data_IF_145572032853
#
_entry.id   IF_145572032853
#
_cell.length_a   1.000
_cell.length_b   1.000
_cell.length_c   1.000
_cell.angle_alpha   90.00
_cell.angle_beta   90.00
_cell.angle_gamma   90.00
#
_symmetry.space_group_name_H-M   'P 1'
#
loop_
_entity.id
_entity.type
_entity.pdbx_description
1 polymer ?
#
# COMPACT_ATOMS: atom_id res chain seq x y z
N UNK A 1 25.44 6.67 -4.19
CA UNK A 1 26.63 6.20 -3.33
C UNK A 1 27.45 7.58 -3.34
N UNK A 2 27.03 8.10 -2.19
CA UNK A 2 28.45 8.72 -1.89
C UNK A 2 28.67 9.07 -0.52
N UNK A 3 28.91 7.98 -0.24
CA UNK A 3 30.02 7.92 1.20
C UNK A 3 31.39 8.35 1.06
N UNK A 4 31.71 9.65 1.02
CA UNK A 4 32.64 9.83 1.09
C UNK A 4 32.96 10.43 2.49
N UNK A 5 33.04 9.81 2.95
CA UNK A 5 33.86 9.69 4.75
C UNK A 5 35.11 10.05 4.87
N UNK A 6 35.83 10.98 5.14
CA UNK A 6 36.91 11.14 5.82
C UNK A 6 36.98 10.36 6.90
N UNK A 7 37.10 8.99 6.94
CA UNK A 7 37.68 8.13 7.99
C UNK A 7 39.42 8.37 7.93
N UNK A 8 39.94 9.71 8.14
CA UNK A 8 41.56 9.59 8.66
C UNK A 8 41.49 8.43 9.82
N UNK A 9 42.50 7.91 9.57
CA UNK A 9 43.31 6.86 10.70
C UNK A 9 43.55 6.91 11.82
N UNK A 10 43.10 7.89 12.18
CA UNK A 10 43.86 8.70 13.67
C UNK A 10 43.04 8.56 14.73
N UNK A 11 41.70 8.51 14.84
CA UNK A 11 40.81 8.23 16.10
C UNK A 11 40.55 6.95 16.98
N UNK A 12 40.99 6.39 15.65
CA UNK A 12 40.84 4.10 16.62
C UNK A 12 41.68 4.28 18.20
N UNK A 13 42.81 5.29 18.63
CA UNK A 13 43.50 4.92 20.13
C UNK A 13 42.46 5.35 20.98
N UNK A 14 41.20 6.45 20.59
CA UNK A 14 40.79 7.00 22.11
C UNK A 14 39.84 6.04 22.47
N UNK A 15 39.30 5.24 22.16
CA UNK A 15 38.28 4.09 22.47
C UNK A 15 39.03 3.02 23.50
N UNK A 16 40.43 2.21 22.70
CA UNK A 16 40.99 1.23 23.35
C UNK A 16 41.94 1.66 24.65
N UNK A 17 42.20 3.28 24.75
CA UNK A 17 42.46 3.35 26.08
C UNK A 17 41.45 3.66 27.25
N UNK A 18 40.03 4.02 26.88
CA UNK A 18 38.89 4.83 28.10
C UNK A 18 38.63 3.13 28.06
N UNK A 19 38.68 1.70 27.59
CA UNK A 19 37.99 0.88 28.58
C UNK A 19 39.12 0.03 29.74
N UNK A 20 40.49 0.65 29.66
CA UNK A 20 41.34 -0.38 30.82
C UNK A 20 41.82 -1.40 30.11
N UNK A 21 41.87 -1.84 29.07
CA UNK A 21 42.23 -3.13 28.29
C UNK A 21 43.38 -3.49 27.88
N UNK A 22 44.07 -4.25 28.61
CA UNK A 22 45.47 -4.77 27.89
C UNK A 22 45.69 -4.89 26.42
N UNK A 23 46.55 -3.87 25.93
CA UNK A 23 46.67 -4.32 24.68
C UNK A 23 47.23 -5.65 23.62
N UNK A 24 47.70 -6.50 24.61
CA UNK A 24 47.88 -8.05 24.65
C UNK A 24 47.51 -8.92 25.00
N UNK A 25 45.72 -8.93 25.53
CA UNK A 25 45.38 -9.38 26.07
C UNK A 25 44.37 -10.11 24.33
N UNK A 26 44.45 -11.10 23.94
CA UNK A 26 43.39 -11.67 22.84
C UNK A 26 41.85 -11.25 23.21
N UNK A 27 41.14 -10.44 23.13
CA UNK A 27 39.78 -9.87 23.36
C UNK A 27 39.04 -10.93 22.81
N UNK A 28 38.61 -11.85 22.93
CA UNK A 28 38.16 -12.71 22.78
C UNK A 28 36.21 -12.20 22.35
N UNK A 29 36.24 -11.62 21.34
CA UNK A 29 34.89 -11.10 20.64
C UNK A 29 35.71 -8.98 21.10
N UNK A 30 36.94 -8.95 20.06
CA UNK A 30 37.33 -7.38 20.08
C UNK A 30 35.79 -7.16 18.93
N UNK A 31 35.09 -5.75 19.32
CA UNK A 31 34.33 -5.29 18.58
C UNK A 31 34.59 -4.51 17.71
N UNK A 32 35.49 -5.27 16.75
CA UNK A 32 35.73 -4.91 15.42
C UNK A 32 36.08 -5.83 14.42
N UNK A 33 36.38 -6.80 15.00
CA UNK A 33 36.03 -8.22 14.03
C UNK A 33 35.02 -8.53 13.82
N UNK A 34 34.44 -8.35 12.19
CA UNK A 34 33.06 -8.64 11.83
C UNK A 34 33.40 -10.40 12.10
N UNK A 35 31.85 -10.86 12.30
CA UNK A 35 31.88 -12.08 12.14
C UNK A 35 30.22 -12.35 12.07
N UNK A 36 30.18 -14.07 11.73
CA UNK A 36 29.05 -14.55 11.32
C UNK A 36 28.37 -15.69 11.89
N UNK A 37 27.61 -16.37 11.66
CA UNK A 37 27.44 -17.83 12.03
C UNK A 37 27.69 -18.24 10.90
N UNK A 38 26.83 -18.01 9.59
CA UNK A 38 27.33 -18.77 8.03
C UNK A 38 28.45 -18.57 7.39
N UNK A 39 29.27 -19.20 6.86
CA UNK A 39 30.51 -19.74 6.25
C UNK A 39 30.01 -18.68 5.00
N UNK A 40 29.32 -19.24 4.05
CA UNK A 40 28.96 -18.83 3.13
C UNK A 40 29.23 -17.22 3.13
N UNK A 41 28.62 -17.03 4.11
CA UNK A 41 28.62 -15.54 4.19
C UNK A 41 29.72 -14.43 4.44
N UNK A 42 30.48 -15.26 5.55
CA UNK A 42 31.65 -15.02 5.94
C UNK A 42 32.73 -14.53 5.08
N UNK A 43 32.47 -15.52 3.70
CA UNK A 43 33.43 -15.63 2.36
C UNK A 43 32.86 -14.82 1.71
N UNK A 44 31.96 -14.68 1.45
CA UNK A 44 30.92 -13.75 0.36
C UNK A 44 31.29 -12.12 0.58
N UNK A 45 31.33 -11.70 2.01
CA UNK A 45 31.83 -10.39 2.65
C UNK A 45 32.87 -10.47 2.49
N UNK A 46 33.53 -10.66 2.98
CA UNK A 46 35.04 -10.40 2.61
C UNK A 46 35.92 -10.51 1.40
N UNK A 47 35.17 -11.47 0.40
CA UNK A 47 35.14 -10.93 -1.24
C UNK A 47 34.65 -9.86 -1.28
N UNK A 48 33.95 -9.57 -1.05
CA UNK A 48 33.05 -7.76 -1.82
C UNK A 48 34.17 -6.67 -1.14
N UNK A 49 34.40 -6.75 0.18
CA UNK A 49 35.32 -6.31 0.65
C UNK A 49 36.54 -6.10 0.08
N UNK A 50 37.08 -7.19 -0.37
CA UNK A 50 38.47 -7.04 -1.24
C UNK A 50 38.12 -6.17 -2.66
N UNK A 51 36.94 -6.52 -3.18
CA UNK A 51 36.36 -6.00 -4.68
C UNK A 51 36.23 -4.78 -4.10
N UNK A 52 35.81 -3.92 -3.18
CA UNK A 52 35.77 -2.30 -2.95
C UNK A 52 36.51 -1.76 -2.37
N UNK A 53 37.68 -2.43 -2.47
CA UNK A 53 39.29 -1.91 -2.18
C UNK A 53 39.57 -1.52 -0.68
N UNK A 54 38.78 -2.74 0.22
CA UNK A 54 39.41 -3.13 1.77
C UNK A 54 41.11 -3.24 1.51
N UNK A 55 41.80 -2.87 2.38
CA UNK A 55 43.41 -3.15 2.08
C UNK A 55 43.63 -3.86 3.52
N UNK A 56 43.22 -3.78 4.24
CA UNK A 56 43.52 -4.38 5.77
C UNK A 56 42.66 -5.83 5.85
N UNK A 57 43.84 -6.87 6.07
CA UNK A 57 43.09 -8.33 6.16
C UNK A 57 42.02 -8.34 6.87
N UNK A 58 42.38 -7.98 8.31
CA UNK A 58 41.97 -8.11 9.92
C UNK A 58 40.21 -7.43 9.04
N UNK A 59 39.48 -6.66 8.22
CA UNK A 59 38.45 -6.05 7.88
C UNK A 59 37.66 -6.69 6.88
N UNK A 60 38.20 -7.40 5.98
CA UNK A 60 37.86 -8.45 4.90
C UNK A 60 37.82 -10.10 5.67
N UNK A 61 38.66 -10.26 6.42
CA UNK A 61 38.43 -11.78 7.29
C UNK A 61 37.45 -11.70 8.17
N UNK A 62 36.29 -12.19 7.49
CA UNK A 62 35.10 -12.21 8.01
C UNK A 62 35.20 -13.59 8.97
N UNK A 63 35.66 -13.27 10.57
CA UNK A 63 34.83 -14.07 11.49
C UNK A 63 33.89 -15.38 11.41
N UNK A 64 34.21 -16.79 11.64
CA UNK A 64 32.63 -17.85 11.45
C UNK A 64 32.60 -18.18 13.09
N UNK A 65 31.62 -17.59 13.97
CA UNK A 65 31.14 -17.79 15.66
C UNK A 65 30.47 -18.19 16.02
N UNK A 66 30.51 -19.28 17.21
CA UNK A 66 29.42 -19.72 16.97
C UNK A 66 28.30 -19.10 17.83
N UNK A 67 26.96 -19.67 17.87
CA UNK A 67 25.78 -19.25 18.10
C UNK A 67 26.00 -18.67 19.44
N UNK A 68 26.83 -19.16 20.49
CA UNK A 68 26.65 -18.73 21.78
C UNK A 68 27.65 -17.25 22.00
N UNK A 69 28.71 -17.02 20.93
CA UNK A 69 29.47 -16.02 20.52
C UNK A 69 28.47 -14.66 19.94
N UNK A 70 28.19 -14.96 19.10
CA UNK A 70 27.19 -14.43 17.97
C UNK A 70 26.11 -13.46 19.57
N UNK A 71 25.29 -14.32 20.20
CA UNK A 71 24.52 -13.93 21.32
C UNK A 71 25.24 -13.08 22.42
N UNK A 72 26.52 -13.70 22.75
CA UNK A 72 27.33 -12.46 23.90
C UNK A 72 27.43 -11.35 23.25
N UNK A 73 27.99 -11.15 21.93
CA UNK A 73 28.31 -10.22 21.19
C UNK A 73 27.10 -9.03 21.06
N UNK A 74 25.43 -9.74 20.48
CA UNK A 74 24.36 -9.18 20.48
C UNK A 74 23.93 -8.28 21.56
N UNK A 75 23.88 -9.20 22.97
CA UNK A 75 23.81 -8.51 24.28
C UNK A 75 24.26 -7.38 24.43
N UNK A 76 25.72 -7.75 24.34
CA UNK A 76 26.76 -6.57 24.51
C UNK A 76 26.34 -5.00 23.62
N UNK A 77 26.02 -5.23 22.74
CA UNK A 77 25.70 -4.59 21.65
C UNK A 77 24.32 -3.67 22.17
N UNK A 78 23.24 -4.84 22.47
CA UNK A 78 22.20 -4.16 23.16
C UNK A 78 22.16 -3.06 24.16
N UNK A 79 23.01 -3.80 24.93
CA UNK A 79 23.72 -2.51 26.05
C UNK A 79 24.12 -1.13 25.74
N UNK A 80 25.34 -1.34 24.65
CA UNK A 80 25.52 -0.32 23.94
C UNK A 80 24.64 0.66 23.27
N UNK A 81 23.37 -0.27 22.67
CA UNK A 81 23.10 0.72 21.69
C UNK A 81 21.30 1.34 22.81
N UNK A 82 21.50 1.04 23.81
CA UNK A 82 20.69 1.46 24.49
C UNK A 82 20.84 2.79 25.62
N UNK A 83 22.28 2.57 25.72
CA UNK A 83 23.22 3.82 25.97
C UNK A 83 23.11 5.26 24.85
N UNK A 84 23.18 4.39 23.92
CA UNK A 84 23.26 5.43 22.66
C UNK A 84 22.03 6.17 22.71
N UNK A 85 21.04 5.19 22.58
CA UNK A 85 19.76 5.74 22.58
C UNK A 85 19.75 7.40 23.46
N UNK A 86 19.70 6.62 24.97
CA UNK A 86 20.05 7.68 25.78
C UNK A 86 21.04 9.03 25.72
N UNK A 87 21.63 9.08 25.41
CA UNK A 87 22.91 9.68 25.00
C UNK A 87 22.29 10.70 23.89
N UNK A 88 21.91 10.34 22.85
CA UNK A 88 20.77 10.90 21.65
C UNK A 88 19.76 11.72 22.05
N UNK A 89 19.11 11.73 23.00
CA UNK A 89 18.18 12.40 23.86
C UNK A 89 16.75 11.61 23.19
N UNK A 90 17.11 10.46 22.96
CA UNK A 90 15.71 9.53 22.56
C UNK A 90 15.31 9.20 23.89
N UNK A 91 14.79 9.97 24.80
CA UNK A 91 14.67 9.90 26.29
C UNK A 91 13.22 10.03 25.89
N UNK A 92 12.13 9.10 27.17
CA UNK A 92 10.81 9.13 26.98
C UNK A 92 10.06 8.27 25.90
N UNK A 93 10.70 7.87 24.89
CA UNK A 93 9.60 6.48 23.78
C UNK A 93 9.83 5.67 25.34
N UNK A 94 9.23 4.84 25.17
CA UNK A 94 9.50 3.42 25.49
C UNK A 94 10.19 2.60 25.41
N UNK A 95 11.09 2.22 26.21
CA UNK A 95 12.58 1.04 26.10
C UNK A 95 12.52 0.69 24.69
N UNK A 96 11.58 0.27 24.56
CA UNK A 96 11.39 -1.21 23.21
C UNK A 96 11.09 -0.16 21.95
N UNK A 97 11.26 1.71 22.19
CA UNK A 97 10.06 2.04 20.37
C UNK A 97 11.19 1.55 19.47
N UNK A 98 12.58 1.38 19.44
CA UNK A 98 13.60 1.51 18.70
C UNK A 98 14.55 -0.04 19.06
N UNK A 99 13.88 -1.06 18.64
CA UNK A 99 14.55 -2.18 18.75
C UNK A 99 16.41 -2.31 18.33
N UNK A 100 16.68 -3.00 19.23
CA UNK A 100 18.61 -2.89 18.97
C UNK A 100 18.30 -3.93 17.41
N UNK A 101 18.72 -2.85 16.57
CA UNK A 101 19.77 -4.43 15.16
C UNK A 101 19.74 -5.22 15.41
N UNK A 102 19.14 -6.55 15.34
CA UNK A 102 20.20 -8.02 15.51
C UNK A 102 21.33 -8.02 14.58
N UNK A 103 22.53 -8.86 15.08
CA UNK A 103 23.10 -8.88 14.28
C UNK A 103 22.84 -9.25 12.66
N UNK A 104 23.66 -9.04 11.31
CA UNK A 104 23.28 -8.85 10.36
C UNK A 104 23.05 -10.40 10.20
N UNK A 105 22.06 -11.40 10.14
CA UNK A 105 22.44 -12.69 9.23
C UNK A 105 21.76 -12.16 7.77
N UNK A 106 22.96 -12.95 7.02
CA UNK A 106 22.12 -13.35 5.64
C UNK A 106 21.91 -14.47 5.06
N UNK A 107 20.93 -14.76 5.28
CA UNK A 107 20.20 -16.25 4.59
C UNK A 107 20.37 -15.82 3.24
N UNK A 108 20.91 -16.69 2.72
CA UNK A 108 20.73 -17.17 1.52
C UNK A 108 19.35 -17.10 0.89
N UNK A 109 18.34 -15.81 0.97
CA UNK A 109 17.50 -15.67 0.51
C UNK A 109 17.37 -15.73 -1.24
N UNK A 110 16.43 -16.92 -1.94
CA UNK A 110 16.50 -16.33 -3.39
C UNK A 110 15.15 -15.60 -3.15
N UNK A 111 14.99 -14.49 -3.71
CA UNK A 111 14.35 -13.18 -4.36
C UNK A 111 13.65 -14.01 -5.39
N UNK A 112 12.89 -15.40 -5.51
CA UNK A 112 12.18 -15.35 -6.96
C UNK A 112 10.72 -15.19 -6.50
N UNK A 113 10.37 -14.77 -5.93
CA UNK A 113 9.00 -14.49 -5.83
C UNK A 113 8.23 -13.62 -7.06
N UNK A 114 7.51 -14.39 -7.29
CA UNK A 114 6.76 -13.77 -8.52
C UNK A 114 6.02 -12.50 -8.13
N UNK A 115 5.87 -10.88 -9.39
CA UNK A 115 5.18 -10.17 -8.55
C UNK A 115 4.16 -9.89 -8.33
N UNK A 116 3.86 -9.09 -7.46
CA UNK A 116 2.60 -8.88 -7.23
C UNK A 116 1.80 -8.13 -8.07
N UNK A 117 1.22 -8.69 -9.13
CA UNK A 117 0.42 -8.22 -10.09
C UNK A 117 -1.05 -8.40 -10.25
N UNK A 118 -1.80 -7.52 -11.10
CA UNK A 118 -3.30 -7.74 -10.46
C UNK A 118 -4.30 -8.99 -11.35
N UNK A 119 -3.36 -9.27 -12.43
CA UNK A 119 -3.88 -10.40 -13.06
C UNK A 119 -2.83 -11.41 -13.29
N UNK A 120 -3.54 -12.47 -12.77
CA UNK A 120 -2.60 -14.10 -12.59
C UNK A 120 -2.15 -14.29 -14.28
N UNK A 121 -1.29 -14.64 -14.77
CA UNK A 121 -0.95 -14.71 -16.00
C UNK A 121 -0.90 -15.70 -15.73
N UNK A 122 -0.62 -17.34 -15.15
CA UNK A 122 -0.65 -18.16 -15.04
C UNK A 122 -1.68 -18.83 -15.30
N UNK A 123 -3.06 -18.20 -15.17
CA UNK A 123 -4.34 -18.90 -15.41
C UNK A 123 -4.42 -18.54 -16.62
N UNK A 124 -3.84 -17.72 -17.74
CA UNK A 124 -4.73 -17.16 -18.96
C UNK A 124 -3.91 -18.20 -20.25
N UNK A 125 -4.97 -18.72 -20.67
CA UNK A 125 -4.74 -19.83 -21.76
C UNK A 125 -3.73 -19.80 -22.73
N UNK A 126 -4.34 -18.73 -23.35
CA UNK A 126 -3.31 -18.61 -24.88
C UNK A 126 -2.66 -17.76 -24.59
N UNK A 127 -1.59 -17.95 -25.61
CA UNK A 127 -0.33 -16.45 -25.64
C UNK A 127 -1.01 -15.01 -26.34
N UNK A 128 -2.30 -15.09 -26.62
CA UNK A 128 -2.62 -13.07 -26.79
C UNK A 128 -3.25 -12.66 -25.88
N UNK A 129 -3.50 -13.63 -24.83
CA UNK A 129 -4.43 -13.09 -23.43
C UNK A 129 -2.91 -13.02 -22.15
N UNK A 130 -1.79 -13.40 -22.66
CA UNK A 130 -1.11 -13.04 -21.27
C UNK A 130 -0.51 -12.31 -22.16
N UNK A 131 -0.22 -11.86 -23.15
CA UNK A 131 0.38 -10.86 -23.98
C UNK A 131 -0.32 -9.21 -23.07
N UNK A 132 -1.61 -9.66 -23.13
CA UNK A 132 -2.66 -8.39 -22.79
C UNK A 132 -2.68 -8.82 -21.36
N UNK A 133 -2.76 -9.72 -20.58
CA UNK A 133 -2.43 -9.27 -19.32
C UNK A 133 -1.17 -8.46 -18.13
N UNK A 134 -0.03 -8.95 -18.82
CA UNK A 134 1.18 -8.61 -19.05
C UNK A 134 1.36 -7.11 -19.28
N UNK A 135 0.69 -6.87 -20.24
CA UNK A 135 0.61 -5.37 -20.79
C UNK A 135 -0.45 -4.66 -19.79
N UNK A 136 -2.07 -4.74 -19.61
CA UNK A 136 -2.50 -4.37 -18.52
C UNK A 136 -1.48 -4.09 -16.90
N UNK A 137 -0.92 -5.17 -16.51
CA UNK A 137 0.30 -5.15 -15.35
C UNK A 137 1.27 -4.29 -15.46
N UNK A 138 1.61 -4.35 -16.86
CA UNK A 138 2.62 -2.99 -16.71
C UNK A 138 1.81 -1.79 -16.55
N UNK A 139 0.95 -1.39 -17.51
CA UNK A 139 0.05 0.20 -17.18
C UNK A 139 -0.48 0.02 -15.97
N UNK A 140 -0.84 -0.50 -15.18
CA UNK A 140 -1.58 -0.53 -13.95
C UNK A 140 0.04 -0.20 -12.72
N UNK A 141 0.88 -1.08 -13.04
CA UNK A 141 2.48 -0.78 -12.14
C UNK A 141 2.53 0.58 -12.11
N UNK A 142 2.86 1.01 -13.46
CA UNK A 142 3.17 2.37 -13.75
C UNK A 142 2.46 3.28 -13.51
N UNK A 143 1.31 3.26 -13.89
CA UNK A 143 0.13 4.30 -13.03
C UNK A 143 0.04 4.12 -11.37
N UNK A 144 0.22 2.87 -10.81
CA UNK A 144 -0.11 2.82 -9.27
C UNK A 144 1.37 3.49 -8.55
N UNK A 145 2.60 3.51 -9.05
CA UNK A 145 3.73 4.82 -8.61
C UNK A 145 3.70 5.76 -9.44
N UNK A 146 2.52 6.40 -10.22
CA UNK A 146 2.60 7.62 -10.96
C UNK A 146 2.20 8.75 -9.28
N UNK A 147 3.13 10.00 -9.49
CA UNK A 147 2.59 10.88 -8.83
C UNK A 147 1.05 11.47 -9.39
N UNK A 148 -0.03 11.77 -8.40
CA UNK A 148 -1.29 12.20 -8.87
C UNK A 148 -1.02 13.85 -8.96
N UNK A 149 -0.86 14.23 -10.36
CA UNK A 149 -0.94 15.49 -11.16
C UNK A 149 -1.79 15.97 -10.95
N UNK A 150 -3.30 15.84 -11.62
CA UNK A 150 -4.04 16.31 -11.83
C UNK A 150 -5.29 16.51 -10.51
N UNK A 151 -6.48 17.02 -11.26
CA UNK A 151 -7.80 17.06 -10.02
C UNK A 151 -8.38 16.39 -9.38
N UNK A 152 -8.34 16.22 -8.03
CA UNK A 152 -8.54 15.35 -6.96
C UNK A 152 -9.91 14.30 -7.02
N UNK A 153 -10.84 14.76 -8.00
CA UNK A 153 -12.45 13.98 -8.36
C UNK A 153 -11.71 13.12 -9.73
N UNK A 154 -11.17 12.16 -9.59
CA UNK A 154 -11.33 11.39 -11.31
C UNK A 154 -12.73 10.62 -11.65
N UNK A 155 -13.11 11.29 -12.78
CA UNK A 155 -14.17 10.59 -12.91
C UNK A 155 -13.56 9.18 -13.52
N UNK A 156 -14.44 7.89 -12.66
CA UNK A 156 -14.03 6.99 -13.25
C UNK A 156 -14.26 6.21 -14.38
N UNK A 157 -14.89 7.29 -15.74
CA UNK A 157 -15.04 6.47 -17.13
C UNK A 157 -13.92 7.39 -17.65
N UNK A 158 -13.38 8.19 -17.21
CA UNK A 158 -12.17 9.03 -17.56
C UNK A 158 -10.83 8.41 -16.99
N UNK A 159 -10.94 7.65 -16.14
CA UNK A 159 -9.52 6.90 -15.60
C UNK A 159 -9.59 5.34 -16.39
N UNK A 160 -10.61 4.88 -16.79
CA UNK A 160 -11.04 3.86 -17.70
C UNK A 160 -10.19 4.30 -19.23
N UNK A 161 -11.23 5.11 -19.69
CA UNK A 161 -10.44 5.39 -20.64
C UNK A 161 -8.81 5.82 -21.15
N UNK A 162 -8.00 6.72 -20.09
CA UNK A 162 -6.96 6.87 -19.59
C UNK A 162 -6.04 5.68 -19.47
N UNK A 163 -6.61 4.71 -19.33
CA UNK A 163 -6.00 3.38 -18.92
C UNK A 163 -5.81 2.41 -20.27
N UNK A 164 -7.13 2.57 -20.80
CA UNK A 164 -7.01 1.94 -22.08
C UNK A 164 -6.17 2.67 -22.69
N UNK A 165 -5.90 4.00 -23.23
CA UNK A 165 -4.99 4.31 -24.10
C UNK A 165 -3.79 4.26 -23.51
N UNK A 166 -3.30 4.57 -22.74
CA UNK A 166 -2.06 4.04 -21.77
C UNK A 166 -1.49 2.44 -22.58
N UNK A 167 -2.27 1.72 -22.37
CA UNK A 167 -2.43 0.22 -22.76
C UNK A 167 -1.83 -0.30 -24.38
N UNK A 168 -2.90 1.00 -25.30
CA UNK A 168 -2.73 0.87 -26.72
C UNK A 168 -1.46 1.25 -26.99
N UNK A 169 -1.09 2.71 -26.56
CA UNK A 169 0.37 3.04 -26.40
C UNK A 169 1.47 2.31 -26.27
N UNK A 170 1.35 1.63 -25.37
CA UNK A 170 2.19 1.20 -24.37
C UNK A 170 2.66 -0.47 -25.55
N UNK A 171 1.38 -1.54 -26.04
CA UNK A 171 1.88 -2.08 -26.84
C UNK A 171 2.37 -1.65 -28.40
N UNK A 172 1.69 -0.28 -28.99
CA UNK A 172 2.23 -0.07 -29.86
C UNK A 172 4.33 0.23 -29.40
N UNK A 173 4.46 0.81 -28.67
CA UNK A 173 5.57 1.01 -28.39
C UNK A 173 7.04 -0.12 -27.95
N UNK A 174 5.55 -1.39 -27.88
CA UNK A 174 6.29 -2.59 -27.60
C UNK A 174 7.07 -3.23 -28.92
N UNK A 175 6.15 -2.98 -30.28
CA UNK A 175 6.91 -2.88 -31.84
C UNK A 175 7.89 -2.05 -32.11
N UNK A 176 7.85 -0.60 -31.48
CA UNK A 176 8.92 -0.11 -31.82
C UNK A 176 9.40 0.28 -30.94
N UNK A 177 10.02 -0.07 -30.04
CA UNK A 177 11.18 -0.39 -28.87
C UNK A 177 11.24 -1.41 -28.25
N UNK A 178 12.18 -2.46 -29.68
CA UNK A 178 12.78 -3.64 -28.69
C UNK A 178 13.33 -3.53 -27.17
N UNK A 179 13.47 -4.38 -27.13
CA UNK A 179 14.24 -4.88 -25.46
C UNK A 179 15.78 -4.39 -25.91
N UNK A 180 16.73 -4.82 -27.05
CA UNK A 180 17.64 -4.18 -27.37
C UNK A 180 17.67 -2.72 -26.98
N UNK A 181 16.90 -2.03 -28.00
CA UNK A 181 16.85 -0.88 -27.90
C UNK A 181 16.60 0.12 -26.38
N UNK A 182 15.61 -0.62 -25.88
CA UNK A 182 15.28 -0.11 -24.28
C UNK A 182 16.31 -0.30 -23.87
N UNK A 183 17.13 -1.06 -23.55
CA UNK A 183 18.01 -1.43 -22.85
C UNK A 183 19.69 -0.60 -23.14
N UNK A 184 19.75 -0.69 -24.57
CA UNK A 184 21.28 0.33 -24.80
C UNK A 184 20.74 1.47 -24.44
N UNK A 185 19.58 2.27 -24.50
CA UNK A 185 18.79 3.54 -24.41
C UNK A 185 19.33 3.49 -22.89
N UNK A 186 18.66 2.62 -21.55
CA UNK A 186 19.10 2.69 -20.27
C UNK A 186 20.38 2.64 -19.87
N UNK A 187 21.08 1.84 -21.00
CA UNK A 187 22.55 1.71 -20.74
C UNK A 187 23.27 2.89 -21.05
N UNK A 188 23.27 3.79 -21.89
CA UNK A 188 23.75 5.28 -22.16
C UNK A 188 23.35 6.10 -20.66
N UNK A 189 22.34 5.58 -19.88
CA UNK A 189 21.86 6.21 -19.01
C UNK A 189 20.98 7.70 -18.72
N UNK A 190 19.86 7.13 -19.79
CA UNK A 190 18.65 7.16 -20.12
C UNK A 190 17.51 6.98 -19.18
N UNK A 191 17.35 7.49 -18.00
CA UNK A 191 16.51 7.47 -16.80
C UNK A 191 14.84 6.57 -16.85
N UNK A 192 14.33 7.56 -18.16
CA UNK A 192 12.95 7.01 -18.34
C UNK A 192 13.27 5.11 -18.68
N UNK A 193 13.95 5.26 -19.58
CA UNK A 193 14.41 3.24 -20.86
C UNK A 193 15.29 3.06 -19.27
N UNK A 194 15.53 3.38 -18.35
CA UNK A 194 15.86 2.36 -17.40
C UNK A 194 14.99 2.39 -16.24
N UNK A 195 13.83 3.04 -15.97
CA UNK A 195 12.64 2.54 -15.23
C UNK A 195 11.97 1.28 -16.28
N UNK A 196 11.61 1.87 -17.34
CA UNK A 196 10.76 0.77 -18.47
C UNK A 196 11.58 -0.77 -18.52
N UNK A 197 12.89 -0.42 -18.84
CA UNK A 197 13.60 -1.38 -19.18
C UNK A 197 13.63 -2.48 -17.29
N UNK A 198 13.72 -1.83 -16.23
CA UNK A 198 13.59 -2.31 -15.06
C UNK A 198 12.00 -2.72 -14.85
N UNK A 199 11.22 -2.22 -15.45
CA UNK A 199 9.58 -3.00 -15.21
C UNK A 199 9.52 -4.24 -16.42
N UNK A 200 10.17 -3.94 -17.53
CA UNK A 200 10.23 -5.01 -18.54
C UNK A 200 10.34 -6.49 -17.99
N UNK A 201 11.89 -6.58 -17.37
CA UNK A 201 12.50 -7.43 -16.22
C UNK A 201 11.94 -7.84 -15.27
N UNK A 202 11.28 -6.38 -14.58
CA UNK A 202 9.94 -7.21 -13.26
C UNK A 202 8.98 -8.12 -13.91
N UNK A 203 8.39 -8.04 -14.76
CA UNK A 203 7.52 -8.73 -15.39
C UNK A 203 7.73 -9.69 -16.30
N UNK A 204 9.02 -9.51 -16.98
CA UNK A 204 8.78 -10.40 -17.96
C UNK A 204 8.47 -10.24 -19.39
N UNK A 205 8.06 -8.81 -19.68
CA UNK A 205 7.42 -8.56 -20.71
C UNK A 205 8.76 -8.29 -22.43
N UNK A 206 8.42 -9.04 -22.85
CA UNK A 206 8.92 -9.17 -24.33
C UNK A 206 10.82 -8.78 -23.91
N UNK A 207 11.25 -9.36 -22.68
CA UNK A 207 12.19 -10.10 -22.17
C UNK A 207 11.93 -11.03 -21.11
N UNK A 208 13.17 -11.52 -20.98
CA UNK A 208 13.41 -12.81 -20.06
C UNK A 208 13.28 -12.03 -18.55
N UNK A 209 12.60 -12.46 -17.69
CA UNK A 209 12.10 -11.86 -16.59
C UNK A 209 13.30 -12.28 -15.63
N UNK A 210 13.81 -11.04 -14.90
CA UNK A 210 14.83 -10.88 -13.97
C UNK A 210 15.05 -10.07 -13.15
N UNK A 211 14.16 -10.32 -12.02
CA UNK A 211 13.95 -9.74 -10.66
C UNK A 211 15.27 -8.86 -10.19
N UNK A 212 16.51 -9.15 -10.41
CA UNK A 212 17.51 -8.60 -9.71
C UNK A 212 18.31 -7.41 -10.77
N UNK A 213 18.29 -7.81 -12.47
CA UNK A 213 18.36 -7.02 -12.88
C UNK A 213 17.49 -5.62 -12.90
N UNK A 214 16.41 -5.89 -12.82
CA UNK A 214 15.20 -4.99 -12.81
C UNK A 214 16.10 -4.08 -11.25
N UNK A 215 15.64 -4.52 -10.68
CA UNK A 215 16.55 -3.49 -9.42
C UNK A 215 17.70 -2.62 -9.75
N UNK A 216 18.31 -3.05 -10.79
CA UNK A 216 19.60 -2.71 -11.03
C UNK A 216 19.52 -1.48 -11.84
N UNK A 217 18.50 -1.34 -12.76
CA UNK A 217 18.33 -0.87 -13.66
C UNK A 217 17.22 0.52 -13.29
N UNK A 218 16.31 -0.18 -11.96
CA UNK A 218 15.62 1.09 -11.31
C UNK A 218 15.99 2.47 -10.35
N UNK A 219 17.11 1.24 -9.74
CA UNK A 219 18.56 2.53 -8.74
C UNK A 219 19.17 3.03 -9.74
N UNK A 220 19.40 2.57 -11.06
CA UNK A 220 20.17 3.65 -12.17
C UNK A 220 19.05 4.50 -12.54
N UNK A 221 17.91 4.41 -12.58
CA UNK A 221 16.75 5.97 -12.89
C UNK A 221 17.44 6.79 -11.69
N UNK A 222 17.18 6.49 -10.23
CA UNK A 222 16.98 7.18 -9.63
C UNK A 222 18.77 7.85 -9.03
N UNK A 223 19.80 7.32 -9.69
CA UNK A 223 21.34 7.77 -9.76
C UNK A 223 21.82 8.68 -10.90
N UNK A 224 20.51 8.85 -11.56
CA UNK A 224 20.32 9.45 -13.01
C UNK A 224 20.48 11.42 -12.92
N UNK A 225 21.40 11.71 -13.54
CA UNK A 225 21.13 13.17 -12.84
C UNK A 225 20.43 13.91 -13.52
N UNK A 226 19.77 13.61 -14.36
CA UNK A 226 18.88 14.29 -14.83
C UNK A 226 17.25 13.56 -15.10
N UNK A 227 16.88 12.99 -14.06
CA UNK A 227 16.08 12.34 -13.96
C UNK A 227 14.89 13.12 -13.25
N UNK A 228 13.79 13.67 -12.98
CA UNK A 228 13.02 14.51 -12.96
C UNK A 228 12.33 13.79 -11.52
N UNK A 229 12.02 14.66 -10.70
CA UNK A 229 11.13 14.50 -9.53
C UNK A 229 9.99 12.97 -9.73
N UNK A 230 9.50 13.38 -10.36
CA UNK A 230 8.52 12.43 -11.20
C UNK A 230 8.75 11.07 -11.60
N UNK A 231 9.69 11.19 -12.07
CA UNK A 231 10.50 9.99 -12.51
C UNK A 231 10.81 9.16 -11.17
N UNK A 232 11.43 9.93 -10.21
CA UNK A 232 12.34 9.38 -9.12
C UNK A 232 11.29 8.89 -8.35
N UNK A 233 10.27 9.27 -8.05
CA UNK A 233 8.84 9.33 -7.29
C UNK A 233 8.39 7.67 -7.88
N UNK A 234 8.55 7.56 -8.96
CA UNK A 234 7.61 6.37 -9.91
C UNK A 234 8.90 4.96 -9.87
N UNK A 235 10.22 5.71 -9.75
CA UNK A 235 10.89 4.58 -9.29
C UNK A 235 11.78 4.32 -8.04
N UNK A 236 11.15 5.00 -7.04
CA UNK A 236 11.01 4.77 -5.59
C UNK A 236 9.31 3.69 -5.34
N UNK A 237 8.60 4.43 -6.08
CA UNK A 237 7.14 3.87 -5.93
C UNK A 237 7.32 2.23 -6.39
N UNK A 238 7.94 2.03 -8.05
CA UNK A 238 7.93 0.46 -8.18
C UNK A 238 9.13 -0.37 -6.46
N UNK A 239 9.95 0.39 -6.27
CA UNK A 239 11.01 -0.42 -5.47
C UNK A 239 9.79 -0.85 -4.32
N UNK A 240 8.91 0.11 -3.62
CA UNK A 240 8.33 -0.57 -3.04
C UNK A 240 7.92 -1.91 -3.29
N UNK A 241 7.01 -2.09 -4.23
CA UNK A 241 6.65 -3.69 -5.10
C UNK A 241 7.53 -4.82 -4.94
N UNK A 242 8.95 -4.04 -5.28
CA UNK A 242 10.23 -5.18 -5.66
C UNK A 242 10.54 -5.49 -4.34
N UNK A 243 10.53 -4.70 -3.27
CA UNK A 243 10.81 -5.59 -1.91
C UNK A 243 9.75 -6.27 -0.89
N UNK A 244 8.73 -5.55 -1.69
CA UNK A 244 7.17 -6.36 -0.86
C UNK A 244 7.02 -7.88 -1.03
N UNK A 245 7.50 -7.78 -2.82
CA UNK A 245 7.11 -8.96 -3.63
C UNK A 245 8.52 -10.31 -3.55
N UNK A 246 9.16 -9.86 -2.51
CA UNK A 246 10.53 -10.74 -2.72
C UNK A 246 10.35 -12.10 -2.57
N UNK A 247 9.55 -11.98 -0.83
CA UNK A 247 8.98 -13.10 -0.42
C UNK A 247 7.51 -13.33 -0.05
N UNK A 248 7.03 -14.78 -0.36
CA UNK A 248 5.47 -15.17 0.02
C UNK A 248 5.44 -15.52 1.78
N UNK A 249 6.71 -15.51 1.97
CA UNK A 249 7.04 -15.81 3.86
C UNK A 249 7.09 -14.47 4.32
N UNK A 250 6.98 -14.70 6.05
CA UNK A 250 6.90 -12.99 6.80
C UNK A 250 7.87 -12.80 5.98
N UNK A 251 7.80 -11.20 5.72
CA UNK A 251 9.07 -10.10 5.44
C UNK A 251 10.08 -9.93 6.11
N UNK A 252 11.17 -10.33 5.32
CA UNK A 252 12.10 -10.51 6.34
C UNK A 252 12.97 -8.78 6.92
N UNK A 253 12.95 -8.24 7.94
CA UNK A 253 13.03 -6.94 8.51
C UNK A 253 13.37 -5.62 7.83
N UNK A 254 14.50 -5.90 7.22
CA UNK A 254 15.42 -5.67 6.29
C UNK A 254 14.92 -5.17 4.88
N UNK A 255 13.83 -6.11 3.96
CA UNK A 255 12.75 -5.67 2.74
C UNK A 255 11.71 -4.69 3.14
N UNK A 256 11.18 -5.27 4.74
CA UNK A 256 10.06 -4.23 5.01
C UNK A 256 11.05 -2.53 5.64
N UNK A 257 12.24 -2.54 6.19
CA UNK A 257 12.43 -0.87 6.55
C UNK A 257 13.39 -0.35 4.65
N UNK A 258 13.45 -1.60 3.80
CA UNK A 258 13.64 -1.08 2.45
C UNK A 258 13.28 -0.24 1.50
N UNK A 259 11.78 -0.99 1.76
CA UNK A 259 10.23 -0.60 1.19
C UNK A 259 9.39 0.43 2.13
N UNK A 260 10.06 0.49 3.30
CA UNK A 260 9.35 2.26 4.18
C UNK A 260 10.06 2.75 3.72
N UNK A 261 11.52 2.76 3.26
CA UNK A 261 12.36 4.01 2.98
C UNK A 261 11.87 4.33 1.52
N UNK A 262 11.96 3.56 0.79
CA UNK A 262 10.97 3.92 -0.58
C UNK A 262 9.87 4.58 -0.57
N UNK A 263 9.03 4.35 0.12
CA UNK A 263 7.88 4.72 0.33
C UNK A 263 7.86 5.99 0.98
N UNK A 264 8.87 6.27 1.83
CA UNK A 264 8.92 7.91 2.17
C UNK A 264 9.80 8.58 1.42
N UNK A 265 10.84 8.27 0.90
CA UNK A 265 10.93 9.06 -0.31
C UNK A 265 10.03 9.53 -1.43
N UNK A 266 9.16 8.27 -1.94
CA UNK A 266 8.40 8.65 -2.45
C UNK A 266 7.27 9.25 -2.21
N UNK A 267 6.42 9.45 -1.08
CA UNK A 267 5.57 10.29 -0.41
C UNK A 267 6.18 11.49 -0.62
N UNK A 268 7.30 12.16 -0.46
CA UNK A 268 8.27 13.71 -0.50
C UNK A 268 8.30 13.98 -1.06
N UNK A 269 8.32 13.06 -2.36
CA UNK A 269 8.70 13.49 -3.90
C UNK A 269 7.28 13.52 -4.34
N UNK A 270 6.42 13.11 -4.39
CA UNK A 270 4.55 13.03 -4.77
C UNK A 270 4.22 14.58 -3.85
N UNK A 271 4.68 14.79 -2.74
CA UNK A 271 3.95 16.17 -2.45
C UNK A 271 5.09 17.21 -2.70
N UNK A 272 5.82 17.01 -3.36
CA UNK A 272 6.70 18.67 -3.73
C UNK A 272 6.17 18.78 -5.33
N UNK A 273 5.88 17.73 -6.00
CA UNK A 273 5.26 18.03 -7.24
C UNK A 273 3.76 18.30 -7.52
N UNK A 274 3.24 17.17 -6.61
CA UNK A 274 2.14 17.44 -6.32
C UNK A 274 0.73 19.09 -6.43
N UNK A 275 -0.23 18.84 -6.98
CA UNK A 275 -1.00 19.86 -6.14
C UNK A 275 -1.31 19.80 -4.69
N UNK A 276 -1.21 20.91 -3.85
CA UNK A 276 -1.21 20.74 -2.60
C UNK A 276 -2.79 19.98 -2.08
N UNK A 277 -2.84 19.45 -1.36
CA UNK A 277 -3.62 17.97 -1.27
C UNK A 277 -3.80 17.08 -1.65
N UNK A 278 -3.11 16.61 -3.17
CA UNK A 278 -3.12 15.98 -3.87
C UNK A 278 -2.70 14.68 -2.92
N UNK A 279 -3.54 13.24 -2.89
CA UNK A 279 -2.69 12.37 -2.28
C UNK A 279 -1.70 11.73 -2.89
N UNK A 280 -0.68 10.91 -2.14
CA UNK A 280 0.54 10.37 -2.57
C UNK A 280 -0.14 8.98 -3.31
N UNK A 281 0.78 8.60 -4.42
CA UNK A 281 0.53 7.56 -5.36
C UNK A 281 0.06 6.15 -4.31
N UNK A 282 -0.57 5.67 -5.56
CA UNK A 282 -1.52 4.73 -4.80
C UNK A 282 -0.61 3.28 -4.42
N UNK A 283 0.78 2.98 -5.13
CA UNK A 283 1.38 2.07 -4.15
C UNK A 283 2.07 2.42 -2.99
N UNK A 284 2.33 3.62 -2.85
CA UNK A 284 2.79 3.85 -1.39
C UNK A 284 1.58 4.01 -0.53
N UNK A 285 0.46 4.39 -1.06
CA UNK A 285 -0.99 4.16 0.31
C UNK A 285 -1.12 2.79 0.18
N UNK A 286 -1.50 2.12 -0.98
CA UNK A 286 -1.76 0.24 -0.56
C UNK A 286 -0.47 -0.16 0.27
N UNK A 287 0.55 0.04 0.11
CA UNK A 287 2.12 -0.82 1.25
C UNK A 287 1.79 0.18 2.37
N UNK A 288 1.47 1.38 2.22
CA UNK A 288 1.04 2.09 3.99
C UNK A 288 0.05 0.96 4.69
N UNK A 289 -1.07 1.27 4.07
CA UNK A 289 -2.37 0.15 4.81
C UNK A 289 -2.20 -1.00 4.97
N UNK A 290 -1.43 -1.84 3.81
CA UNK A 290 -1.64 -3.18 3.74
C UNK A 290 -0.65 -3.82 4.69
N UNK A 291 0.73 -3.14 4.58
CA UNK A 291 1.83 -3.53 5.12
C UNK A 291 2.39 -3.20 6.41
N UNK A 292 3.20 -1.82 6.06
CA UNK A 292 3.31 -0.62 6.95
C UNK A 292 2.39 -0.60 8.29
N UNK A 293 1.26 -0.34 8.35
CA UNK A 293 0.69 -0.32 9.32
C UNK A 293 0.45 -1.42 9.94
N UNK A 294 -0.02 -2.61 9.61
CA UNK A 294 -0.11 -3.86 10.13
C UNK A 294 1.17 -4.53 11.54
N UNK A 295 2.66 -3.65 10.48
CA UNK A 295 4.22 -4.29 11.05
C UNK A 295 4.35 -3.31 11.93
N UNK A 296 4.18 -1.60 12.00
CA UNK A 296 4.32 -0.65 12.83
C UNK A 296 4.11 -0.66 14.10
N UNK A 297 2.94 -1.92 14.50
CA UNK A 297 2.05 -2.61 15.44
C UNK A 297 3.48 -2.89 16.66
N UNK A 298 4.05 -3.93 16.01
CA UNK A 298 5.28 -4.93 16.15
C UNK A 298 6.36 -4.01 16.29
N UNK A 299 7.07 -3.37 15.35
CA UNK A 299 8.37 -2.34 14.63
C UNK A 299 7.90 -0.72 15.44
N UNK A 300 7.80 -0.24 16.39
CA UNK A 300 7.12 1.59 16.18
C UNK A 300 8.30 2.73 15.74
N UNK A 301 9.05 1.73 15.98
CA UNK A 301 10.33 2.35 15.11
C UNK A 301 10.46 3.13 13.57
N UNK A 302 9.33 2.26 12.89
CA UNK A 302 9.12 2.14 11.09
C UNK A 302 8.51 3.84 11.53
N UNK A 303 7.19 4.04 12.45
CA UNK A 303 6.55 5.59 12.16
C UNK A 303 7.47 6.42 12.93
N UNK A 304 8.54 6.64 13.53
CA UNK A 304 9.81 6.88 13.88
C UNK A 304 10.28 7.57 12.57
N UNK A 305 11.17 6.63 11.80
CA UNK A 305 12.15 6.69 10.79
C UNK A 305 11.22 7.45 9.36
N UNK A 306 10.09 6.76 9.19
CA UNK A 306 9.24 6.68 7.87
C UNK A 306 8.17 7.97 8.13
N UNK A 307 8.60 9.17 8.25
CA UNK A 307 7.31 10.39 9.01
C UNK A 307 6.79 11.34 7.49
N UNK A 308 7.30 11.00 6.25
CA UNK A 308 6.81 11.26 5.27
C UNK A 308 6.11 10.47 4.20
N UNK A 309 5.85 9.12 4.95
CA UNK A 309 4.79 7.82 4.25
C UNK A 309 3.86 7.81 5.21
N UNK A 310 4.08 8.46 6.92
CA UNK A 310 3.12 8.32 7.86
C UNK A 310 2.12 9.54 7.63
N UNK A 311 2.82 11.08 7.53
CA UNK A 311 1.88 11.84 6.81
C UNK A 311 0.61 11.40 5.71
N UNK A 312 1.26 10.96 4.54
CA UNK A 312 1.31 10.94 3.54
C UNK A 312 -0.32 9.61 3.85
N UNK A 313 -0.06 8.51 4.51
CA UNK A 313 -1.15 8.03 4.85
C UNK A 313 -2.54 8.78 5.69
N UNK A 314 -2.06 9.51 6.89
CA UNK A 314 -2.59 10.29 7.28
C UNK A 314 -3.68 11.53 6.77
N UNK A 315 -3.07 12.23 5.85
CA UNK A 315 -3.81 12.75 4.60
C UNK A 315 -4.80 12.36 4.62
N UNK A 316 -4.43 11.46 3.47
CA UNK A 316 -5.28 10.23 2.54
C UNK A 316 -6.84 9.96 3.77
N UNK A 317 -6.13 9.49 5.10
CA UNK A 317 -7.14 9.25 5.83
C UNK A 317 -8.14 10.33 6.29
N UNK A 318 -7.67 11.57 6.27
CA UNK A 318 -9.05 12.75 6.54
C UNK A 318 -9.15 13.14 5.61
N UNK A 319 -8.69 12.79 4.27
CA UNK A 319 -9.50 13.00 2.88
C UNK A 319 -10.70 12.14 2.76
N UNK A 320 -10.66 11.12 3.17
CA UNK A 320 -11.33 10.11 3.32
C UNK A 320 -12.17 10.24 4.40
N UNK A 321 -12.00 10.67 5.40
CA UNK A 321 -13.14 11.04 6.32
C UNK A 321 -13.94 12.66 5.96
N UNK A 322 -12.91 13.40 5.32
CA UNK A 322 -13.85 14.80 4.95
C UNK A 322 -14.84 14.23 3.54
N UNK A 323 -14.48 13.39 2.50
CA UNK A 323 -15.12 12.95 1.57
C UNK A 323 -16.63 12.63 2.35
N UNK A 324 -16.24 11.37 3.54
CA UNK A 324 -17.45 10.57 4.08
C UNK A 324 -17.93 11.12 4.97
N UNK A 325 -17.86 12.68 5.26
CA UNK A 325 -18.92 13.27 5.82
C UNK A 325 -19.36 14.13 4.83
N UNK A 326 -18.86 14.79 4.44
CA UNK A 326 -19.45 15.26 3.21
C UNK A 326 -20.89 14.68 2.46
N UNK A 327 -20.14 13.65 2.25
CA UNK A 327 -21.49 12.50 1.69
C UNK A 327 -22.82 12.37 2.74
N UNK A 328 -22.00 11.98 3.64
CA UNK A 328 -23.07 11.86 4.93
C UNK A 328 -24.15 12.84 4.96
N UNK A 329 -23.69 14.18 5.08
CA UNK A 329 -24.40 15.72 4.67
C UNK A 329 -25.42 15.11 3.99
N UNK A 330 -24.78 15.17 2.49
CA UNK A 330 -25.53 15.03 1.74
C UNK A 330 -27.17 13.61 1.73
N UNK A 331 -26.50 12.51 1.99
CA UNK A 331 -27.53 11.70 2.49
C UNK A 331 -28.61 12.48 3.69
N UNK A 332 -28.36 13.22 4.35
CA UNK A 332 -29.29 13.79 5.54
C UNK A 332 -29.97 14.64 4.79
N UNK A 333 -29.53 15.48 3.88
CA UNK A 333 -30.53 16.71 3.08
C UNK A 333 -31.21 16.15 2.35
N UNK A 334 -30.79 14.86 1.61
CA UNK A 334 -31.55 13.92 0.29
C UNK A 334 -32.10 12.89 1.08
N UNK A 335 -32.68 12.51 1.91
CA UNK A 335 -32.84 11.47 2.21
C UNK A 335 -32.92 10.14 1.00
N UNK A 336 -33.90 10.15 0.27
CA UNK A 336 -35.08 9.49 -0.82
C UNK A 336 -34.11 9.45 -1.88
N UNK A 337 -32.93 10.47 -2.00
CA UNK A 337 -32.11 10.14 -2.93
C UNK A 337 -30.59 9.45 -3.05
N UNK A 338 -30.75 8.86 -1.92
CA UNK A 338 -29.79 7.79 -1.55
C UNK A 338 -30.01 6.25 -1.01
N UNK A 339 -31.50 6.36 -0.68
CA UNK A 339 -32.11 4.90 -0.15
C UNK A 339 -33.38 4.56 -0.80
N UNK A 340 -33.44 3.25 -1.36
CA UNK A 340 -34.40 2.91 -1.97
C UNK A 340 -35.91 3.11 -0.88
N UNK A 341 -37.07 3.63 -1.54
CA UNK A 341 -37.99 4.26 -1.24
C UNK A 341 -39.05 3.08 -0.53
N UNK A 342 -39.49 1.70 -1.22
CA UNK A 342 -39.66 0.73 -0.50
C UNK A 342 -39.48 0.13 0.64
N UNK A 343 -40.65 0.36 1.63
CA UNK A 343 -41.04 -0.69 3.05
C UNK A 343 -39.42 -1.60 3.06
N UNK A 344 -38.91 -2.06 4.14
CA UNK A 344 -37.87 -2.75 4.25
C UNK A 344 -37.09 -3.49 3.33
N UNK A 345 -36.87 -2.89 2.23
CA UNK A 345 -35.61 -2.71 0.72
C UNK A 345 -34.08 -2.44 2.12
N UNK A 346 -34.62 -1.77 2.61
CA UNK A 346 -32.97 -1.38 3.27
C UNK A 346 -31.90 -0.99 2.25
N UNK A 347 -32.08 -0.84 0.94
CA UNK A 347 -30.82 -0.37 0.05
C UNK A 347 -30.14 0.76 0.16
N UNK A 348 -29.21 0.95 0.40
CA UNK A 348 -28.88 2.29 -0.32
C UNK A 348 -27.94 2.78 -1.10
N UNK A 349 -27.78 3.65 -1.70
CA UNK A 349 -26.82 3.90 -2.74
C UNK A 349 -25.44 5.32 -2.26
N UNK A 350 -24.69 5.41 -3.30
CA UNK A 350 -23.48 6.62 -2.53
C UNK A 350 -23.76 7.66 -3.48
N UNK A 351 -24.30 7.32 -4.59
CA UNK A 351 -25.16 8.32 -5.80
C UNK A 351 -26.48 8.27 -6.11
N UNK A 352 -27.37 9.37 -6.12
CA UNK A 352 -28.38 9.66 -6.15
C UNK A 352 -28.71 8.63 -7.53
N UNK A 353 -27.37 8.54 -8.52
CA UNK A 353 -28.43 8.02 -9.68
C UNK A 353 -28.15 6.21 -10.23
N UNK A 354 -27.77 5.99 -9.24
CA UNK A 354 -27.91 4.47 -8.97
C UNK A 354 -28.99 4.25 -8.59
N UNK A 355 -30.41 4.41 -8.58
CA UNK A 355 -31.37 4.44 -7.80
C UNK A 355 -32.14 5.01 -8.76
N UNK A 356 -33.30 4.06 -9.21
CA UNK A 356 -34.69 4.39 -10.30
C UNK A 356 -35.28 5.40 -9.87
N UNK A 357 -35.42 6.70 -10.07
CA UNK A 357 -36.67 7.84 -9.89
C UNK A 357 -37.99 7.32 -10.20
N UNK A 358 -39.00 7.61 -9.62
CA UNK A 358 -40.46 7.76 -9.85
C UNK A 358 -40.66 8.13 -11.50
N UNK A 359 -40.82 7.86 -12.20
CA UNK A 359 -41.59 8.29 -13.61
C UNK A 359 -42.47 9.29 -13.44
N UNK A 360 -43.44 9.33 -12.62
CA UNK A 360 -44.66 10.01 -12.27
C UNK A 360 -44.06 11.75 -12.05
N UNK A 361 -45.22 12.41 -11.68
CA UNK A 361 -45.53 14.02 -12.25
C UNK A 361 -45.10 14.20 -10.53
N UNK A 362 -44.77 13.58 -9.76
CA UNK A 362 -44.33 14.37 -8.11
C UNK A 362 -43.23 15.34 -8.34
N UNK A 363 -43.19 16.03 -7.39
CA UNK A 363 -42.23 16.88 -6.92
C UNK A 363 -41.00 16.18 -7.01
N UNK A 364 -39.72 16.84 -7.78
CA UNK A 364 -38.60 16.55 -8.26
C UNK A 364 -37.43 16.30 -6.81
N UNK A 365 -38.06 16.87 -5.29
CA UNK A 365 -37.35 16.79 -4.24
C UNK A 365 -38.21 15.75 -3.22
N UNK A 366 -39.50 15.85 -3.56
CA UNK A 366 -40.01 14.74 -2.90
C UNK A 366 -40.08 13.60 -3.62
N UNK A 367 -39.42 13.45 -5.02
CA UNK A 367 -39.69 11.81 -5.99
C UNK A 367 -38.80 10.58 -5.06
N UNK A 368 -39.62 9.68 -5.09
CA UNK A 368 -38.79 8.06 -4.54
C UNK A 368 -37.94 7.42 -5.31
N UNK A 369 -36.78 7.11 -4.71
CA UNK A 369 -35.81 6.13 -5.41
C UNK A 369 -36.00 4.80 -5.40
N UNK A 370 -35.83 4.16 -6.39
CA UNK A 370 -36.16 2.81 -6.02
C UNK A 370 -34.69 2.47 -6.45
N UNK A 371 -33.97 0.76 -6.01
CA UNK A 371 -33.21 -0.03 -6.57
C UNK A 371 -33.51 -0.89 -7.62
N UNK A 372 -35.06 -1.09 -8.11
CA UNK A 372 -35.42 -1.75 -9.18
C UNK A 372 -36.57 -1.63 -9.16
N UNK A 373 -36.93 -2.15 -10.31
CA UNK A 373 -38.71 -1.37 -10.87
C UNK A 373 -39.44 -2.88 -9.93
N UNK A 374 -39.01 -3.58 -9.39
CA UNK A 374 -39.84 -4.80 -8.48
C UNK A 374 -40.32 -3.88 -7.13
N UNK A 375 -39.18 -3.62 -6.84
CA UNK A 375 -39.59 -2.17 -5.53
C UNK A 375 -40.49 -1.15 -5.54
N UNK A 376 -40.32 -0.70 -7.00
CA UNK A 376 -41.27 0.62 -7.15
C UNK A 376 -42.57 0.13 -7.44
N UNK A 377 -42.74 -1.09 -8.18
CA UNK A 377 -43.89 -1.80 -8.57
C UNK A 377 -44.53 -2.01 -6.98
N UNK A 378 -44.39 -2.54 -5.91
CA UNK A 378 -44.39 -2.90 -4.79
C UNK A 378 -44.55 -1.91 -3.74
N UNK A 379 -44.06 -0.73 -4.16
CA UNK A 379 -44.02 0.67 -3.27
C UNK A 379 -45.55 1.61 -3.97
N UNK A 380 -45.62 1.33 -5.62
CA UNK A 380 -46.68 1.91 -5.93
C UNK A 380 -48.27 2.11 -5.54
N UNK A 381 -48.73 0.98 -4.81
CA UNK A 381 -50.09 1.14 -4.05
C UNK A 381 -49.65 2.66 -2.90
N UNK A 382 -48.90 2.39 -2.11
CA UNK A 382 -48.45 3.95 -1.26
C UNK A 382 -48.04 4.59 -1.48
N UNK A 383 -47.18 5.01 -2.72
CA UNK A 383 -47.08 6.14 -3.60
C UNK A 383 -47.64 6.82 -4.37
N UNK A 384 -48.58 6.16 -5.01
CA UNK A 384 -49.94 6.94 -5.96
C UNK A 384 -50.37 7.95 -5.29
N UNK A 385 -51.08 7.80 -4.25
CA UNK A 385 -51.86 9.27 -3.90
C UNK A 385 -50.70 10.20 -3.80
N UNK A 386 -49.73 10.12 -3.84
CA UNK A 386 -48.48 10.93 -3.81
C UNK A 386 -47.96 11.42 -4.85
N UNK A 387 -48.03 10.63 -5.85
CA UNK A 387 -47.86 10.44 -7.23
C UNK A 387 -48.37 11.99 -8.09
N UNK A 388 -48.28 13.68 -7.54
CA UNK A 388 -48.62 14.33 -8.15
C UNK A 388 -47.77 15.70 -7.62
N UNK A 389 -48.01 16.51 -8.49
CA UNK A 389 -47.26 18.08 -8.18
C UNK A 389 -47.94 18.05 -6.69
N UNK A 390 -47.18 19.69 -5.88
CA UNK A 390 -47.35 19.92 -5.01
C UNK A 390 -47.49 18.81 -3.13
N UNK A 391 -48.51 17.47 -4.07
CA UNK A 391 -48.49 16.73 -2.35
C UNK A 391 -47.15 16.61 -1.87
N UNK A 392 -47.75 16.55 -0.86
CA UNK A 392 -46.30 15.24 0.74
C UNK A 392 -45.14 14.10 0.15
N UNK A 393 -44.13 14.11 0.53
CA UNK A 393 -43.52 12.87 0.08
C UNK A 393 -44.25 11.61 0.75
N UNK A 394 -44.38 10.73 -0.15
CA UNK A 394 -44.86 9.35 0.41
C UNK A 394 -44.02 8.40 1.42
N UNK A 395 -42.79 9.12 1.32
CA UNK A 395 -41.67 8.08 2.20
C UNK A 395 -42.09 8.44 3.41
N UNK A 396 -42.29 7.07 4.56
CA UNK A 396 -42.54 7.49 5.94
C UNK A 396 -41.31 7.24 6.21
N UNK A 397 -40.70 8.05 6.62
CA UNK A 397 -39.32 8.24 7.32
C UNK A 397 -39.55 8.19 8.96
N UNK A 398 -39.33 6.14 8.94
CA UNK A 398 -39.54 5.32 10.21
C UNK A 398 -38.39 6.18 11.61
N UNK A 399 -38.12 7.50 11.12
CA UNK A 399 -37.75 8.07 12.27
C UNK A 399 -36.96 7.67 13.15
N UNK A 400 -36.14 6.67 13.14
CA UNK A 400 -34.81 5.68 13.50
C UNK A 400 -33.76 7.15 13.93
N UNK A 401 -33.59 7.69 14.83
CA UNK A 401 -32.67 8.90 14.75
C UNK A 401 -31.17 7.92 14.86
N UNK A 402 -31.34 7.04 15.13
CA UNK A 402 -30.03 6.09 15.63
C UNK A 402 -29.54 5.29 14.40
N UNK A 403 -30.33 4.76 13.22
CA UNK A 403 -30.51 4.14 12.25
C UNK A 403 -29.94 5.03 11.26
N UNK A 404 -29.57 6.55 11.31
CA UNK A 404 -29.37 7.32 10.81
C UNK A 404 -27.79 7.75 11.04
N UNK A 405 -27.06 7.78 12.03
CA UNK A 405 -26.06 7.89 12.74
C UNK A 405 -25.08 6.86 12.02
N UNK A 406 -25.52 5.52 11.51
CA UNK A 406 -25.11 3.91 11.19
C UNK A 406 -24.83 4.39 9.98
N UNK A 407 -24.78 5.62 8.96
CA UNK A 407 -24.68 5.10 7.24
C UNK A 407 -23.11 3.94 7.21
N UNK A 408 -23.31 3.24 6.11
CA UNK A 408 -22.31 2.15 5.63
C UNK A 408 -21.24 2.56 5.60
N UNK A 409 -20.37 1.59 5.47
CA UNK A 409 -19.20 1.83 5.61
C UNK A 409 -18.85 2.42 4.56
N UNK A 410 -17.23 3.45 4.66
CA UNK A 410 -17.09 4.24 3.42
C UNK A 410 -16.94 3.92 1.94
N UNK A 411 -17.85 3.90 1.39
CA UNK A 411 -18.01 3.37 0.01
C UNK A 411 -17.14 4.27 -0.77
N UNK A 412 -16.46 3.31 -2.00
CA UNK A 412 -15.95 4.33 -2.92
C UNK A 412 -16.88 4.33 -4.22
N UNK A 413 -17.21 5.57 -4.66
CA UNK A 413 -18.80 5.22 -5.64
C UNK A 413 -18.72 4.82 -6.87
N UNK A 414 -19.97 4.54 -6.63
CA UNK A 414 -20.59 3.19 -7.28
C UNK A 414 -21.15 2.16 -6.58
N UNK A 415 -21.38 2.27 -5.42
CA UNK A 415 -21.58 1.15 -4.09
C UNK A 415 -23.14 1.03 -3.85
N UNK A 416 -23.41 0.21 -4.06
CA UNK A 416 -24.72 -0.35 -3.26
C UNK A 416 -24.51 -1.02 -1.96
N UNK A 417 -24.74 -0.47 -0.88
CA UNK A 417 -24.76 -1.31 0.00
C UNK A 417 -26.27 -1.52 1.06
N UNK A 418 -26.12 -2.00 1.71
CA UNK A 418 -27.54 -3.06 2.57
C UNK A 418 -27.55 -3.44 4.05
N UNK A 419 -27.87 -2.61 5.22
CA UNK A 419 -27.79 -2.96 6.26
C UNK A 419 -28.32 -4.73 6.90
N UNK A 420 -27.63 -5.52 7.22
CA UNK A 420 -28.07 -6.65 7.64
C UNK A 420 -27.55 -7.18 9.05
N UNK A 421 -29.24 -7.50 9.61
CA UNK A 421 -29.33 -8.18 10.78
C UNK A 421 -28.47 -9.03 11.01
N UNK A 422 -27.47 -9.25 12.08
CA UNK A 422 -26.92 -10.40 11.93
C UNK A 422 -27.27 -11.01 13.63
N UNK A 423 -27.82 -12.43 13.68
CA UNK A 423 -28.19 -13.51 14.68
C UNK A 423 -27.57 -12.93 15.73
N UNK A 424 -26.62 -12.03 16.25
CA UNK A 424 -26.07 -11.67 17.67
C UNK A 424 -26.86 -10.24 17.84
N UNK A 425 -27.54 -9.48 16.90
CA UNK A 425 -28.07 -8.68 16.84
C UNK A 425 -27.33 -7.29 16.55
N UNK A 426 -26.31 -7.78 15.87
CA UNK A 426 -25.36 -6.15 15.69
C UNK A 426 -25.82 -6.19 14.24
N UNK A 427 -25.94 -4.88 13.44
CA UNK A 427 -25.92 -4.20 12.46
C UNK A 427 -24.62 -4.37 11.34
N UNK A 428 -24.31 -5.57 10.13
CA UNK A 428 -23.53 -5.81 9.39
C UNK A 428 -23.98 -4.54 8.12
N UNK A 429 -23.04 -3.88 7.38
CA UNK A 429 -23.09 -3.19 6.19
C UNK A 429 -22.67 -4.49 5.33
N UNK A 430 -23.46 -4.72 3.85
CA UNK A 430 -22.92 -5.73 2.83
C UNK A 430 -22.92 -4.76 1.62
N UNK A 431 -21.45 -4.57 0.73
CA UNK A 431 -21.25 -3.50 0.44
C UNK A 431 -20.86 -3.96 -1.32
N UNK A 432 -21.29 -3.74 -1.82
CA UNK A 432 -20.97 -3.94 -3.54
C UNK A 432 -21.42 -2.71 -5.19
N UNK A 433 -20.15 -3.02 -5.37
CA UNK A 433 -20.09 -2.02 -6.70
C UNK A 433 -20.50 -2.80 -8.06
N UNK A 434 -20.53 -4.38 -7.78
CA UNK A 434 -20.40 -5.25 -9.05
C UNK A 434 -22.09 -6.34 -9.11
N UNK A 435 -22.43 -6.15 -8.18
CA UNK A 435 -23.95 -6.74 -8.12
C UNK A 435 -24.74 -6.02 -7.89
N UNK A 436 -26.19 -6.36 -8.59
CA UNK A 436 -27.27 -5.61 -8.82
C UNK A 436 -28.26 -5.44 -7.25
N UNK A 437 -29.15 -5.03 -7.33
CA UNK A 437 -29.63 -4.99 -5.99
C UNK A 437 -30.58 -6.22 -5.22
N UNK A 438 -30.60 -7.28 -6.35
CA UNK A 438 -31.55 -8.38 -6.15
C UNK A 438 -30.47 -9.53 -5.74
N UNK A 439 -29.31 -9.32 -6.42
CA UNK A 439 -28.40 -10.25 -6.08
C UNK A 439 -27.69 -9.86 -4.39
N UNK A 440 -27.79 -8.62 -4.44
CA UNK A 440 -27.33 -8.00 -2.64
C UNK A 440 -28.31 -8.62 -1.76
N UNK A 441 -29.92 -8.86 -2.32
CA UNK A 441 -30.64 -9.25 -1.29
C UNK A 441 -30.28 -10.61 -1.18
N UNK A 442 -30.23 -11.28 -2.23
CA UNK A 442 -30.06 -12.74 -1.94
C UNK A 442 -28.89 -13.04 -0.96
N UNK A 443 -27.42 -12.05 -0.93
CA UNK A 443 -26.65 -12.06 -0.57
C UNK A 443 -26.68 -11.62 1.13
N UNK A 444 -27.22 -11.02 1.31
CA UNK A 444 -27.50 -10.67 2.40
C UNK A 444 -28.59 -12.02 3.38
N UNK A 445 -29.43 -12.44 2.75
CA UNK A 445 -30.50 -13.39 3.20
C UNK A 445 -29.58 -14.34 3.27
N UNK A 446 -28.37 -15.23 2.65
CA UNK A 446 -27.66 -16.00 3.08
C UNK A 446 -26.80 -15.66 4.60
N UNK A 447 -25.93 -14.72 4.39
CA UNK A 447 -25.22 -14.11 5.69
C UNK A 447 -26.10 -14.40 6.71
N UNK A 448 -27.56 -13.89 7.11
CA UNK A 448 -28.44 -13.85 7.58
C UNK A 448 -28.31 -15.23 8.69
N UNK A 449 -28.82 -16.20 7.49
CA UNK A 449 -28.94 -17.56 7.65
C UNK A 449 -27.64 -18.22 8.22
N UNK A 450 -26.56 -17.38 8.30
CA UNK A 450 -25.18 -18.33 9.24
C UNK A 450 -24.39 -19.14 8.52
N UNK A 451 -24.87 -19.73 6.73
CA UNK A 451 -24.37 -20.30 5.91
C UNK A 451 -23.23 -19.54 4.99
N UNK A 452 -23.00 -18.90 5.42
CA UNK A 452 -21.34 -17.70 4.74
C UNK A 452 -20.11 -17.43 5.59
N UNK A 453 -19.40 -18.37 5.03
CA UNK A 453 -17.80 -18.15 5.80
C UNK A 453 -17.63 -17.84 5.00
N UNK A 454 -16.80 -16.23 5.09
CA UNK A 454 -16.42 -15.22 3.85
C UNK A 454 -14.89 -16.09 3.46
N UNK A 455 -14.68 -16.32 2.31
CA UNK A 455 -13.54 -17.13 1.30
C UNK A 455 -12.72 -15.82 1.75
N UNK A 456 -11.51 -15.90 2.17
CA UNK A 456 -10.43 -15.27 2.47
C UNK A 456 -10.25 -14.08 0.76
N UNK A 457 -10.80 -14.71 0.03
CA UNK A 457 -10.68 -13.71 -1.43
C UNK A 457 -11.60 -13.23 -1.93
N UNK A 458 -12.81 -12.78 -1.43
CA UNK A 458 -14.42 -12.39 -1.75
C UNK A 458 -13.87 -10.54 -1.39
N UNK A 459 -13.97 -9.81 -2.30
CA UNK A 459 -14.04 -8.00 -2.01
C UNK A 459 -15.19 -8.06 -0.84
N UNK A 460 -15.53 -8.82 -0.13
CA UNK A 460 -16.86 -8.69 0.60
C UNK A 460 -16.55 -7.91 1.66
N UNK A 461 -15.92 -6.43 1.63
CA UNK A 461 -15.82 -5.55 2.74
C UNK A 461 -17.33 -5.60 4.44
N UNK A 462 -17.06 -6.39 5.15
CA UNK A 462 -17.48 -6.31 5.99
C UNK A 462 -16.73 -5.37 7.08
N UNK A 463 -17.18 -3.88 6.98
CA UNK A 463 -17.28 -2.72 7.41
C UNK A 463 -18.04 -2.92 9.04
N UNK A 464 -17.01 -3.40 10.06
CA UNK A 464 -17.41 -3.19 11.30
C UNK A 464 -17.19 -1.87 11.84
N UNK A 465 -17.99 -1.16 12.64
CA UNK A 465 -17.95 0.19 12.86
C UNK A 465 -17.33 -0.13 14.59
N UNK A 466 -16.39 0.68 14.85
CA UNK A 466 -15.65 0.37 16.38
C UNK A 466 -16.99 1.35 17.03
N UNK A 467 -17.59 0.82 17.42
CA UNK A 467 -18.76 1.81 18.45
C UNK A 467 -17.90 2.78 19.44
N UNK A 468 -18.11 4.16 19.62
CA UNK A 468 -17.62 4.98 19.99
C UNK A 468 -16.76 4.48 21.68
N UNK A 469 -15.51 4.60 21.81
CA UNK A 469 -15.11 3.98 22.42
C UNK A 469 -13.65 3.87 23.08
N UNK A 470 -13.35 4.97 23.64
CA UNK A 470 -12.17 5.55 24.57
C UNK A 470 -10.94 6.20 23.68
N UNK A 471 -11.33 7.26 24.28
CA UNK A 471 -9.80 7.93 23.87
C UNK A 471 -8.35 7.56 24.54
N UNK A 472 -7.46 6.87 24.34
CA UNK A 472 -6.26 6.91 24.72
C UNK A 472 -5.36 8.10 24.36
N UNK A 473 -5.81 8.89 24.98
CA UNK A 473 -4.81 9.73 24.90
C UNK A 473 -3.68 9.41 26.29
N UNK A 474 -2.48 8.69 25.45
CA UNK A 474 -1.14 8.13 26.14
C UNK A 474 0.34 8.68 25.50
#
# INVERSE_FOLDING_TARGET
MVFKSQLQASQTPSFVRNSGLDPGEKILGAPWKLSTEDQELAEAVGEEFKAVGVRAEALWTIGVSSPRVTGLAQTAFENYFGTLKTSIGITGLPPNSIVTPESIIFSTFKADGEPLVCLDVSNVGDAVGKDFALALNYVQLRAGASPQLTDLEPNIQRLWEQQQFQMEKFQLSLEERTEAVVRAEADTGDPEASVEYGLRLYLGIACTRNRRLSRVYLVKALSARNATDDLKARAHGHLIDWYISASKEPKAPRYLQAASHHANIAARLCRLISPKGAPSSTVVLKFMSSVFEPYSKTFPELRYFYKDAVLARQEWQEQMRLGSEKLHVRRMKQRNRYRCATLGCGIEADTGRMLSQCGGSCDSDKKPHYCSKKCQKSDWHNHKPFCRPGAECSIIDTGDPDGMAQSGPKSTSGVLCMPVQMPEGSTKYLSSSTMDPEELKEFAEYAVAGAFSPSPNSTIEFGSWPCAGEDDSG
#
